data_IF_054300810841
#
_entry.id   IF_054300810841
#
_cell.length_a   1.000
_cell.length_b   1.000
_cell.length_c   1.000
_cell.angle_alpha   90.00
_cell.angle_beta   90.00
_cell.angle_gamma   90.00
#
_symmetry.space_group_name_H-M   'P 1'
#
loop_
_entity.id
_entity.type
_entity.pdbx_description
1 polymer ?
#
# COMPACT_ATOMS: atom_id res chain seq x y z
N UNK A 1 58.50 -34.26 9.91
CA UNK A 1 57.71 -32.99 9.96
C UNK A 1 58.29 -32.20 9.01
N UNK A 2 57.26 -31.44 7.53
CA UNK A 2 58.24 -31.24 6.68
C UNK A 2 57.94 -29.32 7.12
N UNK A 3 59.17 -28.85 7.35
CA UNK A 3 59.30 -27.31 7.55
C UNK A 3 59.42 -26.27 6.50
N UNK A 4 59.50 -26.76 4.88
CA UNK A 4 59.47 -26.09 4.09
C UNK A 4 58.46 -25.30 3.49
N UNK A 5 57.38 -25.94 3.86
CA UNK A 5 55.89 -25.41 3.38
C UNK A 5 55.65 -23.99 4.34
N UNK A 6 55.87 -23.78 5.45
CA UNK A 6 55.69 -22.85 6.83
C UNK A 6 56.87 -22.00 6.39
N UNK A 7 58.02 -22.24 6.35
CA UNK A 7 59.14 -21.40 5.71
C UNK A 7 58.81 -20.51 4.74
N UNK A 8 58.35 -21.12 3.70
CA UNK A 8 58.06 -20.59 2.21
C UNK A 8 57.02 -19.50 2.26
N UNK A 9 56.06 -19.75 3.21
CA UNK A 9 55.06 -18.84 3.43
C UNK A 9 55.17 -17.48 4.33
N UNK A 10 56.08 -17.74 5.20
CA UNK A 10 56.90 -17.04 5.95
C UNK A 10 57.53 -15.77 5.01
N UNK A 11 58.15 -16.35 3.82
CA UNK A 11 58.82 -15.66 3.59
C UNK A 11 58.38 -14.65 2.24
N UNK A 12 56.92 -15.27 1.58
CA UNK A 12 56.10 -14.56 0.90
C UNK A 12 55.87 -13.38 1.49
N UNK A 13 54.98 -13.95 2.86
CA UNK A 13 54.43 -12.74 3.87
C UNK A 13 55.59 -11.46 4.06
N UNK A 14 56.54 -11.79 4.35
CA UNK A 14 58.00 -10.78 4.43
C UNK A 14 57.91 -10.40 3.14
N UNK A 15 57.91 -10.17 2.17
CA UNK A 15 58.53 -10.10 0.67
C UNK A 15 57.70 -8.79 0.07
N UNK A 16 56.29 -8.92 0.71
CA UNK A 16 54.74 -8.62 -0.03
C UNK A 16 54.92 -6.97 -0.40
N UNK A 17 55.54 -6.04 0.39
CA UNK A 17 55.69 -4.42 0.42
C UNK A 17 56.22 -4.45 -0.60
N UNK A 18 57.18 -5.57 -1.51
CA UNK A 18 58.24 -5.04 -2.82
C UNK A 18 56.85 -4.96 -4.02
N UNK A 19 55.52 -5.86 -4.13
CA UNK A 19 54.67 -5.27 -4.63
C UNK A 19 53.40 -4.44 -4.93
N UNK A 20 53.79 -3.85 -3.60
CA UNK A 20 52.52 -3.03 -3.10
C UNK A 20 52.44 -1.59 -3.67
N UNK A 21 53.16 -0.97 -4.52
CA UNK A 21 52.74 0.14 -5.84
C UNK A 21 52.13 -0.33 -7.01
N UNK A 22 52.91 -1.38 -7.23
CA UNK A 22 51.76 -2.25 -8.32
C UNK A 22 50.38 -2.48 -8.19
N UNK A 23 49.93 -2.96 -6.80
CA UNK A 23 48.32 -3.15 -6.78
C UNK A 23 48.12 -2.00 -5.92
N UNK A 24 48.61 -1.08 -5.73
CA UNK A 24 47.55 -0.01 -5.70
C UNK A 24 47.52 0.91 -6.67
N UNK A 25 48.07 0.86 -8.25
CA UNK A 25 47.85 1.30 -9.51
C UNK A 25 46.78 0.81 -9.62
N UNK A 26 46.68 -0.68 -9.92
CA UNK A 26 45.70 -1.34 -10.63
C UNK A 26 44.32 -1.45 -9.70
N UNK A 27 43.93 -0.91 -8.36
CA UNK A 27 43.13 -1.27 -7.90
C UNK A 27 41.94 0.37 -7.84
N UNK A 28 42.07 1.39 -8.26
CA UNK A 28 40.93 2.40 -8.18
C UNK A 28 40.81 2.11 -10.00
N UNK A 29 41.46 1.51 -10.97
CA UNK A 29 40.82 0.81 -11.70
C UNK A 29 40.09 0.24 -11.69
N UNK A 30 40.20 -0.98 -11.07
CA UNK A 30 39.06 -1.90 -10.76
C UNK A 30 38.04 -1.52 -9.88
N UNK A 31 38.19 -0.73 -9.20
CA UNK A 31 36.93 0.19 -8.24
C UNK A 31 36.23 1.19 -9.34
N UNK A 32 36.82 1.52 -10.22
CA UNK A 32 36.22 2.63 -11.18
C UNK A 32 35.10 1.74 -12.32
N UNK A 33 35.62 0.83 -12.70
CA UNK A 33 34.93 -0.22 -13.45
C UNK A 33 34.13 -0.93 -13.14
N UNK A 34 34.10 -1.17 -11.91
CA UNK A 34 32.86 -1.53 -10.35
C UNK A 34 31.77 -0.74 -11.17
N UNK A 35 31.78 0.94 -10.18
CA UNK A 35 30.81 1.56 -10.36
C UNK A 35 30.63 2.19 -11.65
N UNK A 36 31.10 2.08 -13.12
CA UNK A 36 30.74 2.41 -14.14
C UNK A 36 29.66 1.03 -14.50
N UNK A 37 30.10 -0.48 -13.94
CA UNK A 37 29.21 -1.55 -14.36
C UNK A 37 27.83 -1.36 -13.56
N UNK A 38 28.14 -0.97 -12.26
CA UNK A 38 26.72 -0.92 -11.66
C UNK A 38 26.00 0.44 -11.49
N UNK A 39 27.03 1.33 -12.57
CA UNK A 39 25.71 2.47 -12.99
C UNK A 39 25.18 2.35 -13.77
N UNK A 40 25.91 1.56 -15.21
CA UNK A 40 24.66 0.97 -16.25
C UNK A 40 24.18 0.09 -16.10
N UNK A 41 24.14 -0.78 -14.38
CA UNK A 41 22.93 -2.19 -14.56
C UNK A 41 22.13 -1.03 -13.54
N UNK A 42 22.20 -0.11 -13.23
CA UNK A 42 21.14 0.84 -12.74
C UNK A 42 20.41 1.31 -13.86
N UNK A 43 20.90 1.72 -14.79
CA UNK A 43 20.09 2.54 -15.85
C UNK A 43 20.15 1.75 -17.38
N UNK A 44 20.22 0.13 -17.17
CA UNK A 44 19.55 -0.48 -18.59
C UNK A 44 18.38 -1.21 -18.60
N UNK A 45 17.19 -0.78 -17.17
CA UNK A 45 15.98 -1.59 -17.04
C UNK A 45 14.69 -0.83 -18.08
N UNK A 46 15.34 -0.65 -19.40
CA UNK A 46 14.23 -0.22 -20.44
C UNK A 46 14.16 -1.65 -21.43
N UNK A 47 15.12 -2.91 -21.04
CA UNK A 47 14.71 -4.08 -20.90
C UNK A 47 13.35 -4.34 -20.51
N UNK A 48 12.28 -4.36 -21.72
CA UNK A 48 11.23 -4.57 -21.32
C UNK A 48 11.12 -5.99 -20.92
N UNK A 49 10.43 -5.74 -19.39
CA UNK A 49 10.67 -7.07 -18.91
C UNK A 49 9.37 -7.65 -19.15
N UNK A 50 10.41 -9.18 -19.52
CA UNK A 50 9.02 -10.43 -20.44
C UNK A 50 8.60 -11.23 -18.98
N UNK A 51 8.10 -10.23 -18.35
CA UNK A 51 7.28 -10.77 -16.91
C UNK A 51 5.95 -10.89 -17.57
N UNK A 52 6.20 -12.56 -17.59
CA UNK A 52 4.49 -13.28 -17.91
C UNK A 52 3.56 -12.73 -16.92
N UNK A 53 2.73 -11.71 -17.75
CA UNK A 53 1.49 -11.07 -16.49
C UNK A 53 0.70 -12.62 -16.33
N UNK A 54 1.16 -13.30 -15.60
CA UNK A 54 0.58 -14.58 -15.74
C UNK A 54 0.04 -15.10 -14.18
N UNK A 55 -0.24 -14.24 -12.75
CA UNK A 55 -0.47 -15.08 -11.67
C UNK A 55 -2.22 -14.23 -11.83
N UNK A 56 -3.06 -14.88 -11.09
CA UNK A 56 -4.54 -14.32 -10.53
C UNK A 56 -4.49 -13.41 -10.02
N UNK A 57 -4.52 -12.45 -10.14
CA UNK A 57 -4.41 -10.62 -8.93
C UNK A 57 -5.27 -11.11 -8.00
N UNK A 58 -6.35 -12.02 -8.04
CA UNK A 58 -7.11 -12.24 -7.14
C UNK A 58 -6.71 -13.06 -5.91
N UNK A 59 -6.05 -14.18 -5.96
CA UNK A 59 -5.39 -15.34 -5.32
C UNK A 59 -4.13 -14.12 -4.26
N UNK A 60 -3.71 -13.69 -5.33
CA UNK A 60 -2.35 -12.84 -4.43
C UNK A 60 -3.35 -11.60 -3.96
N UNK A 61 -4.45 -11.56 -3.79
CA UNK A 61 -4.82 -10.09 -3.54
C UNK A 61 -5.36 -10.78 -1.61
N UNK A 62 -5.75 -12.08 -2.14
CA UNK A 62 -6.57 -12.89 -0.95
C UNK A 62 -5.48 -13.47 0.31
N UNK A 63 -4.15 -13.95 -0.53
CA UNK A 63 -3.16 -13.83 0.45
C UNK A 63 -2.30 -12.97 0.95
N UNK A 64 -2.52 -11.73 0.30
CA UNK A 64 -2.37 -10.19 1.24
C UNK A 64 -2.91 -9.96 2.49
N UNK A 65 -4.41 -10.18 2.40
CA UNK A 65 -5.39 -9.84 2.90
C UNK A 65 -5.27 -10.90 4.29
N UNK A 66 -4.65 -11.72 4.19
CA UNK A 66 -4.65 -12.76 4.88
C UNK A 66 -3.44 -13.00 5.93
N UNK A 67 -2.87 -12.76 5.33
CA UNK A 67 -1.48 -11.85 5.57
C UNK A 67 -0.94 -11.47 6.98
N UNK A 68 -0.97 -11.79 8.10
CA UNK A 68 -0.99 -10.95 9.61
C UNK A 68 -0.09 -10.10 9.42
N UNK A 69 0.78 -9.79 9.02
CA UNK A 69 1.52 -8.89 8.95
C UNK A 69 0.86 -7.35 7.90
N UNK A 70 1.00 -7.82 6.81
CA UNK A 70 0.57 -6.95 5.55
C UNK A 70 -0.75 -6.90 5.50
N UNK A 71 -1.14 -7.43 5.94
CA UNK A 71 -3.38 -7.41 5.57
C UNK A 71 -3.96 -6.57 6.49
N UNK A 72 -2.86 -6.04 7.47
CA UNK A 72 -4.00 -5.69 8.90
C UNK A 72 -4.39 -4.29 8.66
N UNK A 73 -4.46 -3.23 7.83
CA UNK A 73 -4.61 -2.41 7.20
C UNK A 73 -6.27 -2.83 6.67
N UNK A 74 -5.50 -3.82 5.34
CA UNK A 74 -7.06 -4.21 4.55
C UNK A 74 -8.02 -5.16 5.47
N UNK A 75 -7.83 -5.65 6.24
CA UNK A 75 -9.17 -6.16 6.84
C UNK A 75 -9.31 -5.06 8.62
N UNK A 76 -8.91 -4.04 8.32
CA UNK A 76 -9.30 -3.03 9.53
C UNK A 76 -10.13 -2.15 8.48
N UNK A 77 -9.90 -2.03 7.08
CA UNK A 77 -10.84 -1.18 6.15
C UNK A 77 -11.74 -1.92 5.40
N UNK A 78 -12.15 -3.18 5.66
CA UNK A 78 -12.98 -3.97 5.07
C UNK A 78 -14.26 -4.22 6.37
N UNK A 79 -13.26 -4.32 7.39
CA UNK A 79 -14.32 -4.59 9.01
C UNK A 79 -14.71 -3.26 9.01
N UNK A 80 -14.34 -1.75 8.87
CA UNK A 80 -15.06 -0.67 8.33
C UNK A 80 -15.99 -0.32 7.68
N UNK A 81 -15.56 -0.67 6.24
CA UNK A 81 -16.62 -0.50 5.49
C UNK A 81 -17.98 -1.41 5.63
N UNK A 82 -17.95 -2.58 6.31
CA UNK A 82 -18.89 -3.16 6.53
C UNK A 82 -20.03 -2.74 8.46
N UNK A 83 -19.11 -2.25 8.90
CA UNK A 83 -20.14 -1.34 9.88
C UNK A 83 -20.52 -0.41 9.25
N UNK A 84 -19.98 0.21 8.34
CA UNK A 84 -20.79 1.78 8.19
C UNK A 84 -21.95 1.09 7.20
N UNK A 85 -22.14 0.40 6.69
CA UNK A 85 -23.13 -0.49 6.02
C UNK A 85 -24.05 -0.59 6.97
N UNK A 86 -23.93 -1.16 7.43
CA UNK A 86 -24.76 -2.10 8.64
C UNK A 86 -25.43 -1.09 9.00
N UNK A 87 -24.88 0.19 9.70
CA UNK A 87 -25.98 1.35 9.94
C UNK A 87 -26.28 1.82 9.67
N UNK A 88 -25.85 2.08 8.31
CA UNK A 88 -26.85 3.28 6.97
C UNK A 88 -28.41 1.98 6.63
N UNK A 89 -28.27 0.69 6.31
CA UNK A 89 -29.30 -0.15 6.36
C UNK A 89 -30.43 0.03 7.52
N UNK A 90 -29.83 -0.11 8.96
CA UNK A 90 -30.44 0.35 9.91
C UNK A 90 -31.83 1.33 10.13
N UNK A 91 -31.02 2.71 10.00
CA UNK A 91 -31.10 3.48 10.15
C UNK A 91 -32.46 3.97 8.93
N UNK A 92 -32.07 3.36 7.96
CA UNK A 92 -33.37 3.37 6.68
C UNK A 92 -34.36 2.46 6.64
N UNK A 93 -34.34 1.33 7.58
CA UNK A 93 -35.48 0.62 7.90
C UNK A 93 -36.67 1.22 9.27
N UNK A 94 -35.89 2.09 10.37
CA UNK A 94 -36.23 3.07 11.10
C UNK A 94 -37.22 3.91 10.84
N UNK A 95 -36.89 4.42 9.76
CA UNK A 95 -37.50 4.98 8.76
C UNK A 95 -38.90 5.21 8.93
N UNK A 96 -39.10 3.37 8.00
CA UNK A 96 -40.62 3.09 7.83
C UNK A 96 -40.92 2.30 8.58
N UNK A 97 -40.70 2.41 9.96
CA UNK A 97 -41.74 1.91 10.99
C UNK A 97 -42.23 3.13 12.04
N UNK A 98 -42.11 4.31 11.42
CA UNK A 98 -43.03 5.56 12.07
C UNK A 98 -44.02 6.03 10.98
N UNK A 99 -44.36 5.22 9.89
CA UNK A 99 -45.55 5.37 9.36
C UNK A 99 -46.57 4.65 9.39
N UNK A 100 -46.99 3.76 10.90
CA UNK A 100 -48.62 3.49 11.01
C UNK A 100 -49.25 4.78 11.75
N UNK A 101 -50.33 5.11 10.95
CA UNK A 101 -51.87 6.45 11.95
C UNK A 101 -51.60 5.33 13.64
N UNK A 102 -51.92 6.56 14.17
CA UNK A 102 -52.71 5.96 15.70
C UNK A 102 -54.28 5.61 15.04
N UNK A 103 -55.07 5.42 15.63
CA UNK A 103 -56.63 4.83 15.20
C UNK A 103 -57.31 6.18 15.45
N UNK A 104 -58.27 6.75 15.23
CA UNK A 104 -59.20 7.58 15.59
C UNK A 104 -59.58 8.55 17.02
N UNK A 105 -58.85 9.31 17.18
CA UNK A 105 -60.21 10.34 18.12
C UNK A 105 -60.69 11.31 17.41
N UNK A 106 -62.03 11.82 16.99
CA UNK A 106 -62.93 12.92 16.92
C UNK A 106 -63.35 13.49 18.08
N UNK A 107 -62.97 15.06 17.31
CA UNK A 107 -63.44 16.00 18.28
C UNK A 107 -63.32 16.91 17.16
N UNK A 108 -64.22 17.92 16.53
CA UNK A 108 -65.26 18.87 17.10
C UNK A 108 -64.93 20.43 16.82
N UNK A 109 -65.43 21.09 16.30
CA UNK A 109 -66.15 22.49 15.86
C UNK A 109 -65.26 23.63 15.78
N UNK A 110 -65.97 23.90 14.38
CA UNK A 110 -66.06 25.30 13.85
C UNK A 110 -64.76 26.16 13.26
N UNK A 111 -64.72 26.56 11.93
CA UNK A 111 -64.19 27.71 11.33
C UNK A 111 -65.16 29.16 11.19
N UNK A 112 -64.69 30.26 11.20
CA UNK A 112 -64.94 31.76 11.59
C UNK A 112 -63.89 32.78 11.43
N UNK A 113 -63.84 33.51 10.56
CA UNK A 113 -64.28 34.49 9.46
C UNK A 113 -63.32 34.59 8.76
N UNK A 114 -64.13 35.68 7.60
CA UNK A 114 -63.58 36.75 6.78
C UNK A 114 -62.55 36.96 6.05
N UNK A 115 -62.58 36.86 4.72
CA UNK A 115 -61.59 37.38 3.33
C UNK A 115 -62.28 38.89 3.43
N UNK A 116 -61.87 39.62 2.57
CA UNK A 116 -60.52 40.37 2.18
C UNK A 116 -60.50 41.98 1.92
N UNK A 117 -60.26 42.55 1.15
CA UNK A 117 -58.91 42.41 -0.18
C UNK A 117 -58.51 43.36 -0.47
N UNK A 118 -56.94 43.95 -0.85
CA UNK A 118 -57.02 44.87 -1.90
C UNK A 118 -55.80 44.56 -2.85
N UNK A 119 -55.71 43.44 -4.06
CA UNK A 119 -55.52 44.38 -5.35
C UNK A 119 -54.24 45.42 -5.49
N UNK A 120 -53.92 45.58 -6.17
CA UNK A 120 -53.60 45.20 -7.60
C UNK A 120 -52.32 45.00 -8.46
N UNK A 121 -51.72 44.88 -9.58
CA UNK A 121 -51.15 43.85 -10.04
C UNK A 121 -50.57 45.14 -11.18
N UNK A 122 -49.18 44.78 -11.69
CA UNK A 122 -49.19 44.75 -13.45
C UNK A 122 -49.52 43.39 -14.22
#
# INVERSE_FOLDING_TARGET
MDTKFPRNMCFAKKHNKKGLKKMQASNPNAMSARAEAIKALRKPKEVKSKIPKGGSHKLSRLAYIIHPKLGKCARAHIAKCLRLCWLKSKAKAQTEVQAAPPPAQAQALAPKGAQPPTKAPE
#
